data_IF_322853718104
#
_entry.id   IF_322853718104
#
_cell.length_a   1.000
_cell.length_b   1.000
_cell.length_c   1.000
_cell.angle_alpha   90.00
_cell.angle_beta   90.00
_cell.angle_gamma   90.00
#
_symmetry.space_group_name_H-M   'P 1'
#
loop_
_entity.id
_entity.type
_entity.pdbx_description
1 polymer ?
#
# COMPACT_ATOMS: atom_id res chain seq x y z
N UNK A 1 -12.48 -5.82 11.42
CA UNK A 1 -13.37 -5.64 10.06
C UNK A 1 -12.86 -6.59 9.40
N UNK A 2 -13.91 -7.20 9.06
CA UNK A 2 -14.37 -9.07 8.35
C UNK A 2 -14.28 -8.58 6.16
N UNK A 3 -13.12 -8.75 5.89
CA UNK A 3 -12.39 -9.04 4.81
C UNK A 3 -13.15 -10.04 3.70
N UNK A 4 -14.59 -10.50 4.93
CA UNK A 4 -14.40 -11.70 3.53
C UNK A 4 -15.95 -11.34 3.12
N UNK A 5 -16.24 -10.42 3.41
CA UNK A 5 -17.89 -9.94 3.31
C UNK A 5 -17.34 -8.64 1.70
N UNK A 6 -16.15 -8.15 1.18
CA UNK A 6 -15.72 -7.67 -0.02
C UNK A 6 -15.15 -8.91 -0.81
N UNK A 7 -16.09 -8.49 -2.19
CA UNK A 7 -15.65 -9.22 -3.40
C UNK A 7 -14.47 -8.22 -3.98
N UNK A 8 -13.56 -9.76 -4.51
CA UNK A 8 -12.32 -9.09 -5.67
C UNK A 8 -12.78 -8.43 -6.72
N UNK A 9 -12.23 -7.16 -7.03
CA UNK A 9 -12.27 -6.41 -8.82
C UNK A 9 -12.60 -7.54 -9.67
N UNK A 10 -11.75 -8.90 -10.15
CA UNK A 10 -11.71 -9.97 -10.76
C UNK A 10 -13.09 -10.88 -10.98
N UNK A 11 -13.35 -10.82 -9.60
CA UNK A 11 -15.09 -11.18 -9.22
C UNK A 11 -15.95 -10.47 -9.61
N UNK A 12 -15.51 -9.05 -9.03
CA UNK A 12 -17.10 -8.35 -9.93
C UNK A 12 -17.08 -7.96 -11.20
N UNK A 13 -15.56 -8.27 -11.64
CA UNK A 13 -15.95 -7.69 -13.54
C UNK A 13 -16.41 -9.52 -14.36
N UNK A 14 -16.20 -10.32 -13.53
CA UNK A 14 -16.42 -11.85 -13.67
C UNK A 14 -18.17 -12.02 -14.39
N UNK A 15 -18.57 -11.01 -12.72
CA UNK A 15 -20.14 -11.29 -12.73
C UNK A 15 -20.65 -9.89 -13.73
N UNK A 16 -20.09 -9.29 -14.12
CA UNK A 16 -20.90 -8.28 -15.33
C UNK A 16 -20.67 -8.92 -16.20
N UNK A 17 -19.54 -9.36 -16.86
CA UNK A 17 -19.65 -10.11 -17.97
C UNK A 17 -20.70 -11.21 -18.27
N UNK A 18 -20.89 -11.84 -17.05
CA UNK A 18 -21.91 -13.28 -17.15
C UNK A 18 -23.16 -12.39 -17.21
N UNK A 19 -23.29 -11.40 -16.33
CA UNK A 19 -24.60 -10.50 -17.08
C UNK A 19 -24.52 -9.84 -18.29
N UNK A 20 -24.03 -8.99 -18.54
CA UNK A 20 -23.64 -8.43 -19.93
C UNK A 20 -22.88 -8.92 -20.56
N UNK A 21 -23.00 -9.95 -21.61
CA UNK A 21 -21.87 -10.26 -22.28
C UNK A 21 -20.80 -9.47 -23.31
N UNK A 22 -21.95 -8.62 -23.91
CA UNK A 22 -21.60 -7.75 -24.54
C UNK A 22 -21.19 -5.97 -24.32
N UNK A 23 -20.71 -6.57 -22.90
CA UNK A 23 -20.26 -5.17 -21.67
C UNK A 23 -19.11 -4.95 -22.77
N UNK A 24 -19.03 -3.19 -22.58
CA UNK A 24 -18.23 -2.21 -23.22
C UNK A 24 -17.50 -1.66 -22.14
N UNK A 25 -16.41 -1.75 -22.20
CA UNK A 25 -15.28 -0.75 -20.98
C UNK A 25 -14.41 0.12 -22.08
N UNK A 26 -14.55 1.75 -21.51
CA UNK A 26 -13.57 2.38 -21.88
C UNK A 26 -13.14 3.65 -20.78
N UNK A 27 -11.17 3.08 -20.37
CA UNK A 27 -10.96 4.03 -19.86
C UNK A 27 -10.84 5.63 -20.00
N UNK A 28 -10.88 6.50 -19.62
CA UNK A 28 -10.36 7.26 -20.11
C UNK A 28 -9.09 7.93 -19.92
N UNK A 29 -8.46 8.92 -20.62
CA UNK A 29 -7.32 9.11 -20.15
C UNK A 29 -7.16 9.95 -18.62
N UNK A 30 -6.21 9.53 -17.52
CA UNK A 30 -5.79 9.69 -16.61
C UNK A 30 -5.70 10.67 -16.30
N UNK A 31 -6.01 11.46 -15.52
CA UNK A 31 -5.42 12.93 -15.22
C UNK A 31 -4.87 13.45 -14.04
N UNK A 32 -3.89 14.29 -13.31
CA UNK A 32 -3.77 14.73 -12.40
C UNK A 32 -4.22 16.17 -12.10
N UNK A 33 -4.99 15.76 -10.81
CA UNK A 33 -5.58 16.72 -10.54
C UNK A 33 -5.16 17.11 -8.73
N UNK A 34 -5.66 18.22 -8.68
CA UNK A 34 -5.06 19.04 -7.32
C UNK A 34 -6.89 19.41 -6.37
N UNK A 35 -6.28 18.71 -5.14
CA UNK A 35 -7.58 19.02 -4.60
C UNK A 35 -7.08 19.50 -3.08
N UNK A 36 -7.28 20.73 -2.26
CA UNK A 36 -6.37 21.55 -1.59
C UNK A 36 -5.04 21.29 -1.94
N UNK A 37 -3.82 20.77 -1.00
CA UNK A 37 -2.74 20.85 -0.89
C UNK A 37 -2.00 19.47 -1.54
N UNK A 38 -3.28 18.64 -1.94
CA UNK A 38 -2.89 16.87 -2.25
C UNK A 38 -3.27 17.14 -4.02
N UNK A 39 -2.39 16.29 -4.21
CA UNK A 39 -1.99 15.88 -5.79
C UNK A 39 -2.46 14.05 -5.73
N UNK A 40 -3.14 14.17 -7.02
CA UNK A 40 -4.18 12.78 -7.43
C UNK A 40 -3.89 12.70 -8.25
N UNK A 41 -3.92 10.80 -8.78
CA UNK A 41 -3.75 10.43 -9.85
C UNK A 41 -5.68 10.01 -9.98
N UNK A 42 -6.53 10.81 -11.11
CA UNK A 42 -7.75 11.17 -11.46
C UNK A 42 -7.76 9.81 -12.64
N UNK A 43 -8.73 8.74 -12.34
CA UNK A 43 -9.14 7.78 -13.52
C UNK A 43 -10.66 7.56 -13.67
N UNK A 44 -11.47 7.85 -14.96
CA UNK A 44 -12.93 8.15 -15.25
C UNK A 44 -12.79 6.91 -15.84
N UNK A 45 -13.96 5.95 -15.57
CA UNK A 45 -14.16 4.94 -16.75
C UNK A 45 -15.79 4.80 -17.01
N UNK A 46 -15.97 4.59 -17.87
CA UNK A 46 -17.45 4.53 -18.60
C UNK A 46 -17.60 2.95 -19.24
N UNK A 47 -18.79 2.36 -18.84
CA UNK A 47 -19.36 1.16 -19.04
C UNK A 47 -20.58 1.35 -19.78
N UNK A 48 -20.54 0.44 -20.95
CA UNK A 48 -22.16 0.35 -21.63
C UNK A 48 -22.46 -1.56 -21.34
N UNK A 49 -23.71 -1.47 -21.00
CA UNK A 49 -24.54 -2.36 -20.87
C UNK A 49 -24.30 -3.67 -22.45
N UNK A 50 -24.81 -2.81 -23.34
CA UNK A 50 -24.74 -3.55 -24.65
C UNK A 50 -23.95 -2.18 -25.60
N UNK A 51 -23.95 -2.85 -26.98
CA UNK A 51 -23.94 -1.57 -27.53
C UNK A 51 -24.43 -0.69 -27.91
N UNK A 52 -25.77 0.01 -27.83
CA UNK A 52 -26.49 0.37 -27.62
C UNK A 52 -27.53 1.28 -26.82
N UNK A 53 -26.87 0.92 -25.32
CA UNK A 53 -26.98 1.25 -24.56
C UNK A 53 -26.45 3.26 -24.64
N UNK A 54 -27.68 3.43 -24.31
CA UNK A 54 -27.66 5.67 -24.31
C UNK A 54 -27.06 5.78 -23.61
N UNK A 55 -26.78 5.17 -22.63
CA UNK A 55 -26.20 6.12 -21.14
C UNK A 55 -25.36 4.84 -20.71
N UNK A 56 -23.70 5.55 -20.33
CA UNK A 56 -23.03 4.76 -19.93
C UNK A 56 -23.07 4.51 -18.33
N UNK A 57 -22.80 3.73 -17.30
CA UNK A 57 -22.47 3.91 -16.35
C UNK A 57 -20.90 4.41 -15.63
N UNK A 58 -21.17 5.70 -15.19
CA UNK A 58 -19.55 6.00 -14.52
C UNK A 58 -19.10 6.03 -13.99
N UNK A 59 -17.83 5.67 -13.32
CA UNK A 59 -17.30 5.94 -11.92
C UNK A 59 -15.49 7.12 -12.10
N UNK A 60 -15.38 7.43 -10.73
CA UNK A 60 -14.35 8.16 -11.20
C UNK A 60 -13.46 7.81 -9.97
N UNK A 61 -12.09 7.36 -10.09
CA UNK A 61 -11.61 7.29 -8.12
C UNK A 61 -9.90 8.03 -8.39
N UNK A 62 -9.71 8.75 -7.37
CA UNK A 62 -8.73 9.08 -7.27
C UNK A 62 -7.38 8.38 -6.30
N UNK A 63 -6.37 8.12 -6.74
CA UNK A 63 -5.46 7.56 -5.77
C UNK A 63 -4.05 9.20 -5.80
N UNK A 64 -3.79 8.79 -4.38
CA UNK A 64 -2.88 9.80 -3.73
C UNK A 64 -1.36 9.88 -4.45
N UNK A 65 -0.73 11.10 -5.33
CA UNK A 65 0.40 10.87 -6.01
C UNK A 65 1.33 11.81 -5.23
N UNK A 66 2.66 11.86 -5.41
CA UNK A 66 3.09 10.04 -4.99
C UNK A 66 2.56 9.14 -3.79
N UNK A 67 2.26 8.14 -4.63
CA UNK A 67 2.02 7.13 -3.40
C UNK A 67 2.32 7.17 -2.29
N UNK A 68 1.98 6.98 -0.97
CA UNK A 68 2.02 6.97 0.41
C UNK A 68 3.23 5.96 0.56
N UNK A 69 2.89 4.86 0.47
CA UNK A 69 3.82 3.41 0.65
C UNK A 69 4.31 3.03 -0.48
N UNK A 70 5.16 2.48 -0.20
CA UNK A 70 6.21 1.38 -1.12
C UNK A 70 5.78 0.63 -1.75
N UNK A 71 3.98 0.38 -1.91
CA UNK A 71 3.45 -1.20 -2.80
C UNK A 71 2.32 0.22 -3.47
N UNK A 72 2.37 1.46 -2.91
CA UNK A 72 1.75 2.76 -3.68
C UNK A 72 2.12 3.12 -5.05
N UNK A 73 3.62 3.39 -4.64
CA UNK A 73 4.49 4.38 -5.28
C UNK A 73 4.95 3.82 -6.77
N UNK A 74 4.69 4.54 -7.49
CA UNK A 74 5.33 3.95 -8.88
C UNK A 74 4.08 3.32 -9.46
N UNK A 75 2.62 2.46 -8.74
CA UNK A 75 1.84 1.63 -9.30
C UNK A 75 0.35 3.07 -8.96
N UNK A 76 0.55 4.17 -8.86
CA UNK A 76 -1.03 4.90 -8.49
C UNK A 76 -1.61 4.92 -9.74
N UNK A 77 -1.35 4.88 -10.90
CA UNK A 77 -2.21 5.01 -11.94
C UNK A 77 -2.82 3.60 -12.18
N UNK A 78 -2.27 2.35 -11.68
CA UNK A 78 -2.63 1.03 -12.02
C UNK A 78 -3.84 0.68 -10.67
N UNK A 79 -3.20 1.11 -9.69
CA UNK A 79 -4.06 1.18 -8.58
C UNK A 79 -5.50 2.23 -8.50
N UNK A 80 -5.67 3.27 -8.85
CA UNK A 80 -6.93 4.10 -9.78
C UNK A 80 -7.74 3.29 -10.58
N UNK A 81 -7.01 2.52 -11.43
CA UNK A 81 -7.56 2.06 -12.60
C UNK A 81 -8.36 0.86 -12.34
N UNK A 82 -7.54 -0.15 -11.16
CA UNK A 82 -8.38 -1.19 -10.84
C UNK A 82 -9.33 -0.89 -9.67
N UNK A 83 -9.50 0.00 -8.94
CA UNK A 83 -10.38 0.71 -8.14
C UNK A 83 -11.25 1.30 -8.86
N UNK A 84 -10.99 2.23 -9.63
CA UNK A 84 -12.31 2.60 -10.46
C UNK A 84 -13.23 1.55 -11.29
N UNK A 85 -12.61 0.80 -12.25
CA UNK A 85 -13.30 -0.90 -12.52
C UNK A 85 -13.82 -1.51 -11.03
N UNK A 86 -13.43 -1.86 -10.02
CA UNK A 86 -14.21 -2.52 -8.64
C UNK A 86 -15.98 -1.79 -8.56
N UNK A 87 -15.53 -0.07 -8.46
CA UNK A 87 -16.67 0.66 -8.08
C UNK A 87 -17.52 0.42 -9.19
N UNK A 88 -17.15 1.03 -10.46
CA UNK A 88 -17.70 0.94 -11.36
C UNK A 88 -18.74 -0.40 -11.46
N UNK A 89 -17.78 -2.01 -11.31
CA UNK A 89 -18.76 -2.98 -11.17
C UNK A 89 -20.14 -2.64 -10.22
N UNK A 90 -19.60 -2.26 -8.73
CA UNK A 90 -19.98 -2.14 -7.72
C UNK A 90 -21.59 -1.26 -7.78
N UNK A 91 -21.61 0.07 -8.91
CA UNK A 91 -22.55 0.74 -9.39
C UNK A 91 -23.64 -0.30 -10.76
N UNK A 92 -22.79 -0.85 -11.24
CA UNK A 92 -23.86 -1.52 -11.94
C UNK A 92 -24.34 -3.04 -11.48
N UNK A 93 -23.93 -3.47 -10.58
CA UNK A 93 -24.72 -4.88 -9.63
C UNK A 93 -24.98 -4.91 -9.03
N UNK A 94 -24.79 -3.48 -7.86
CA UNK A 94 -25.57 -3.35 -6.73
C UNK A 94 -24.92 -4.62 -5.92
N UNK A 95 -23.40 -4.82 -5.64
CA UNK A 95 -23.03 -5.39 -4.72
C UNK A 95 -23.06 -5.09 -3.25
N UNK A 96 -23.19 -5.88 -2.27
CA UNK A 96 -23.69 -5.48 -0.66
C UNK A 96 -22.46 -4.22 -0.60
N UNK A 97 -21.43 -4.00 -0.41
CA UNK A 97 -20.29 -3.03 -0.43
C UNK A 97 -19.77 -2.23 -1.60
N UNK A 98 -19.78 -1.16 -2.00
CA UNK A 98 -19.51 -0.81 -2.89
C UNK A 98 -17.48 -0.37 -2.97
N UNK A 99 -16.83 -0.56 -2.06
CA UNK A 99 -15.49 -0.80 -1.70
C UNK A 99 -15.10 -2.03 -2.23
N UNK A 100 -13.87 -2.56 -3.31
CA UNK A 100 -13.81 -3.52 -3.44
C UNK A 100 -12.62 -4.09 -2.22
N UNK A 101 -12.66 -5.59 -2.44
CA UNK A 101 -11.48 -5.95 -1.64
C UNK A 101 -9.89 -5.35 -1.76
N UNK A 102 -9.50 -5.10 -2.89
CA UNK A 102 -8.48 -4.06 -2.97
C UNK A 102 -8.72 -2.40 -2.55
N UNK A 103 -9.79 -2.08 -2.58
CA UNK A 103 -9.59 -0.46 -1.97
C UNK A 103 -9.75 -0.95 -0.38
N UNK A 104 -10.12 -1.67 0.12
CA UNK A 104 -10.21 -1.37 1.61
C UNK A 104 -8.79 -2.04 2.20
N UNK A 105 -7.93 -3.01 1.51
CA UNK A 105 -6.82 -3.55 2.17
C UNK A 105 -5.61 -2.31 1.24
N UNK A 106 -5.92 -1.81 0.85
CA UNK A 106 -4.69 -0.72 0.52
C UNK A 106 -4.80 0.96 1.29
N UNK A 107 -6.41 1.30 1.55
CA UNK A 107 -6.31 2.07 2.40
C UNK A 107 -6.07 1.52 4.29
N UNK A 108 -6.18 0.40 4.72
CA UNK A 108 -6.01 -0.31 5.85
C UNK A 108 -4.09 -0.62 5.71
N UNK A 109 -3.43 -0.38 5.14
CA UNK A 109 -2.46 -0.57 5.20
C UNK A 109 -1.52 1.17 4.81
N UNK A 110 -2.09 2.08 4.71
CA UNK A 110 -2.14 3.43 5.17
C UNK A 110 -2.86 3.71 6.14
N UNK A 111 -3.61 3.69 7.08
CA UNK A 111 -3.87 3.62 8.29
C UNK A 111 -3.71 3.36 9.47
N UNK A 112 -2.45 2.27 9.20
CA UNK A 112 -1.23 2.11 10.22
C UNK A 112 -0.41 3.25 9.99
N UNK A 113 -0.21 4.10 11.02
CA UNK A 113 0.60 4.70 11.30
C UNK A 113 2.05 3.64 11.47
N UNK A 114 3.01 3.29 10.67
CA UNK A 114 3.75 2.26 11.72
C UNK A 114 4.43 3.35 12.89
N UNK A 115 3.58 2.97 14.05
CA UNK A 115 4.50 3.88 14.78
C UNK A 115 5.68 3.12 15.07
N UNK A 116 7.05 3.83 14.82
CA UNK A 116 8.34 4.36 14.27
C UNK A 116 8.43 4.61 16.07
N UNK A 117 8.04 2.82 16.67
CA UNK A 117 8.97 2.36 17.75
C UNK A 117 10.55 2.36 16.97
N UNK A 118 10.30 2.74 15.79
CA UNK A 118 11.62 2.83 15.22
C UNK A 118 13.04 3.23 15.69
N UNK A 119 13.05 3.80 17.11
CA UNK A 119 13.92 4.38 17.59
C UNK A 119 14.54 3.25 18.99
N UNK A 120 14.01 2.21 19.12
CA UNK A 120 14.57 1.38 20.10
C UNK A 120 15.41 0.05 19.51
N UNK A 121 16.29 -0.15 19.84
CA UNK A 121 16.94 -1.21 19.86
C UNK A 121 16.44 -2.48 19.60
N UNK A 122 16.56 -3.28 18.41
CA UNK A 122 15.75 -4.32 18.10
C UNK A 122 16.51 -5.27 18.90
N UNK A 123 15.61 -6.26 19.31
CA UNK A 123 16.44 -7.90 20.06
C UNK A 123 17.26 -8.20 19.24
N UNK A 124 18.04 -8.18 18.34
CA UNK A 124 19.08 -9.06 18.00
C UNK A 124 20.05 -8.12 18.20
N UNK A 125 19.67 -6.72 18.23
CA UNK A 125 20.83 -5.58 18.57
C UNK A 125 21.63 -6.02 20.20
N UNK A 126 20.28 -6.04 21.11
CA UNK A 126 20.23 -5.73 22.57
C UNK A 126 21.09 -7.58 23.01
N UNK A 127 20.88 -8.35 22.02
CA UNK A 127 21.50 -9.37 21.64
C UNK A 127 23.14 -9.36 21.94
N UNK A 128 23.28 -9.09 20.56
CA UNK A 128 24.77 -9.26 19.84
C UNK A 128 25.42 -7.76 21.10
N UNK A 129 24.93 -6.97 21.18
CA UNK A 129 25.82 -6.09 22.64
C UNK A 129 26.24 -6.66 23.54
N UNK A 130 25.31 -7.57 24.18
CA UNK A 130 25.55 -8.43 25.15
C UNK A 130 26.47 -9.64 24.95
N UNK A 131 26.61 -10.13 23.74
CA UNK A 131 27.60 -10.66 23.58
C UNK A 131 29.00 -10.48 23.37
N UNK A 132 28.65 -9.20 22.95
CA UNK A 132 30.26 -8.22 22.83
C UNK A 132 30.62 -7.91 24.06
N UNK A 133 29.57 -7.93 24.82
CA UNK A 133 30.19 -7.75 26.92
C UNK A 133 29.95 -6.21 27.27
N UNK A 134 29.15 -5.66 26.21
CA UNK A 134 27.99 -4.59 26.85
C UNK A 134 27.51 -4.88 28.18
N UNK A 135 27.60 -4.25 29.15
CA UNK A 135 27.19 -4.58 30.82
C UNK A 135 26.53 -3.18 31.28
N UNK A 136 26.36 -1.88 30.07
CA UNK A 136 25.99 -1.02 30.89
C UNK A 136 24.26 -1.11 30.30
N UNK A 137 24.45 0.28 30.43
CA UNK A 137 22.86 0.93 30.16
C UNK A 137 22.65 -0.06 29.01
N UNK A 138 21.22 -0.07 28.43
CA UNK A 138 20.64 -0.33 26.95
C UNK A 138 21.03 1.04 26.49
N UNK A 139 20.75 1.15 25.07
CA UNK A 139 20.92 2.39 24.18
C UNK A 139 19.53 2.37 23.68
N UNK A 140 19.66 3.64 23.98
CA UNK A 140 17.70 4.09 24.18
C UNK A 140 17.58 4.35 22.30
N UNK A 141 18.35 4.26 21.11
CA UNK A 141 18.00 4.31 20.32
C UNK A 141 18.32 3.50 19.60
N UNK A 142 17.59 2.80 18.00
CA UNK A 142 18.70 1.72 17.07
C UNK A 142 20.09 1.94 16.47
N UNK A 143 19.85 3.77 16.52
CA UNK A 143 21.15 4.33 15.63
C UNK A 143 22.68 4.40 16.83
N UNK A 144 22.38 4.40 18.38
CA UNK A 144 22.85 4.24 18.98
C UNK A 144 23.23 2.84 19.66
N UNK A 145 22.68 2.14 19.79
CA UNK A 145 23.00 0.22 19.02
C UNK A 145 23.97 0.30 18.24
N UNK A 146 23.33 0.95 16.78
CA UNK A 146 24.17 0.26 15.71
C UNK A 146 25.58 0.68 16.40
N UNK A 147 25.80 1.92 16.61
CA UNK A 147 27.68 2.92 16.54
C UNK A 147 28.32 2.04 17.93
N UNK A 148 27.49 1.39 19.26
CA UNK A 148 27.65 0.83 19.91
C UNK A 148 28.66 -0.62 18.96
N UNK A 149 27.84 -1.39 18.22
CA UNK A 149 27.92 -2.53 18.05
C UNK A 149 29.51 -2.50 17.49
N UNK A 150 29.45 -1.57 16.39
CA UNK A 150 31.01 -0.76 15.34
C UNK A 150 31.76 -0.96 16.53
N UNK A 151 31.76 -0.24 17.53
CA UNK A 151 33.16 0.99 18.56
C UNK A 151 33.28 -0.76 19.25
N UNK A 152 32.04 -1.87 19.56
CA UNK A 152 32.73 -2.86 20.32
C UNK A 152 33.53 -3.92 19.29
N UNK A 153 33.31 -3.88 18.13
CA UNK A 153 33.92 -4.74 17.70
C UNK A 153 34.99 -4.51 16.93
N UNK A 154 35.53 -3.11 16.54
CA UNK A 154 36.72 -2.51 16.33
C UNK A 154 37.66 -2.66 17.43
N UNK A 155 37.37 -2.17 18.92
CA UNK A 155 37.96 -2.71 20.30
C UNK A 155 38.51 -3.97 20.54
N UNK A 156 37.49 -5.07 20.09
CA UNK A 156 37.78 -6.74 19.92
C UNK A 156 38.59 -6.45 19.16
N UNK A 157 38.97 -6.58 17.73
CA UNK A 157 39.78 -6.48 16.47
C UNK A 157 41.31 -6.08 17.00
N UNK A 158 41.02 -4.50 17.53
CA UNK A 158 42.60 -4.31 17.82
C UNK A 158 43.17 -4.88 19.23
N UNK A 159 42.27 -5.01 20.15
CA UNK A 159 42.81 -6.23 21.13
C UNK A 159 43.45 -7.27 20.70
N UNK A 160 42.77 -7.95 19.62
CA UNK A 160 43.10 -9.50 19.12
C UNK A 160 44.45 -9.28 18.10
N UNK A 161 44.55 -8.33 17.56
CA UNK A 161 45.77 -7.72 16.59
C UNK A 161 47.09 -7.08 17.20
N UNK A 162 47.05 -6.95 18.84
CA UNK A 162 48.51 -6.60 19.17
C UNK A 162 49.05 -7.95 19.84
N UNK A 163 48.47 -9.01 19.45
CA UNK A 163 48.77 -10.16 20.34
C UNK A 163 50.05 -11.23 19.45
N UNK A 164 50.60 -10.40 18.36
CA UNK A 164 51.48 -11.18 17.44
C UNK A 164 52.79 -10.03 17.58
#
# INVERSE_FOLDING_TARGET
MNLSDYVDVPTRFAALLAKWPELRIKEHRPEIVTIGDKIFISVTMQAWRTPDDPLPCQATCFEPFPGKTPFTRDSEQMNASTSCLGRLAGLMMSFPKMASLEEVVNRQTEEKPKSFSADKPSEAQLRLLKALGHTDTPPATKREASALIEALKEAQVNANGEAF
#
